data_IF_718894729972
#
_entry.id   IF_718894729972
#
_cell.length_a   1.000
_cell.length_b   1.000
_cell.length_c   1.000
_cell.angle_alpha   90.00
_cell.angle_beta   90.00
_cell.angle_gamma   90.00
#
_symmetry.space_group_name_H-M   'P 1'
#
loop_
_entity.id
_entity.type
_entity.pdbx_description
1 polymer ?
#
# COMPACT_ATOMS: atom_id res chain seq x y z
N UNK A 1 37.82 -57.44 3.34
CA UNK A 1 36.58 -56.85 4.18
C UNK A 1 37.39 -55.54 3.77
N UNK A 2 36.94 -54.13 3.20
CA UNK A 2 37.25 -52.78 3.96
C UNK A 2 36.04 -52.16 3.54
N UNK A 3 35.32 -51.19 4.93
CA UNK A 3 34.21 -50.67 4.08
C UNK A 3 34.57 -48.95 4.44
N UNK A 4 33.63 -49.24 3.13
CA UNK A 4 34.00 -47.70 2.66
C UNK A 4 32.74 -46.91 3.24
N UNK A 5 33.36 -46.24 4.77
CA UNK A 5 32.08 -45.79 5.18
C UNK A 5 31.91 -43.99 4.70
N UNK A 6 30.89 -44.05 4.08
CA UNK A 6 30.38 -43.13 3.38
C UNK A 6 29.77 -42.42 4.51
N UNK A 7 29.87 -40.80 4.44
CA UNK A 7 29.92 -39.82 5.56
C UNK A 7 28.79 -39.44 5.47
N UNK A 8 27.35 -39.64 5.44
CA UNK A 8 26.47 -39.16 4.94
C UNK A 8 25.95 -37.78 5.90
N UNK A 9 25.74 -36.52 5.26
CA UNK A 9 25.57 -35.23 5.50
C UNK A 9 24.13 -35.08 6.67
N UNK A 10 25.00 -35.26 8.11
CA UNK A 10 23.58 -34.88 8.95
C UNK A 10 23.15 -33.94 8.63
N UNK A 11 21.87 -33.31 8.27
CA UNK A 11 21.40 -32.64 8.00
C UNK A 11 19.95 -32.34 8.74
N UNK A 12 20.06 -31.88 10.27
CA UNK A 12 18.96 -31.86 11.16
C UNK A 12 18.90 -30.45 11.32
N UNK A 13 17.34 -29.96 11.21
CA UNK A 13 16.83 -28.66 11.61
C UNK A 13 15.77 -28.89 12.76
N UNK A 14 15.92 -28.01 13.61
CA UNK A 14 15.02 -27.37 14.13
C UNK A 14 14.19 -26.42 14.42
N UNK A 15 12.68 -26.33 13.86
CA UNK A 15 11.70 -25.13 13.47
C UNK A 15 11.09 -24.91 14.38
N UNK A 16 10.98 -23.75 14.62
CA UNK A 16 9.88 -22.98 15.75
C UNK A 16 8.80 -22.89 14.94
N UNK A 17 7.57 -22.70 15.63
CA UNK A 17 6.16 -22.81 14.83
C UNK A 17 5.98 -21.45 14.22
N UNK A 18 5.78 -21.52 12.57
CA UNK A 18 5.56 -20.57 11.65
C UNK A 18 6.79 -20.45 10.85
N UNK A 19 8.03 -21.29 10.92
CA UNK A 19 8.88 -21.05 9.99
C UNK A 19 8.67 -22.23 9.20
N UNK A 20 9.40 -21.89 7.88
CA UNK A 20 9.89 -22.59 6.75
C UNK A 20 11.25 -23.17 6.63
N UNK A 21 11.43 -24.82 6.87
CA UNK A 21 12.27 -25.10 6.64
C UNK A 21 12.62 -25.60 5.38
N UNK A 22 14.04 -24.58 4.44
CA UNK A 22 14.13 -25.16 3.72
C UNK A 22 16.03 -25.67 3.49
N UNK A 23 15.96 -26.78 2.90
CA UNK A 23 17.53 -27.96 2.52
C UNK A 23 17.73 -28.09 1.11
N UNK A 24 18.97 -27.51 0.91
CA UNK A 24 19.09 -28.58 -0.03
C UNK A 24 21.08 -29.04 0.24
N UNK A 25 21.23 -29.75 -1.11
CA UNK A 25 22.79 -30.29 -0.84
C UNK A 25 23.51 -28.84 -1.56
N UNK A 26 23.21 -27.98 -2.06
CA UNK A 26 23.83 -27.01 -2.82
C UNK A 26 22.67 -25.77 -2.71
N UNK A 27 23.42 -24.51 -3.61
CA UNK A 27 22.84 -23.36 -3.33
C UNK A 27 20.67 -23.13 -3.09
N UNK A 28 19.73 -22.41 -2.49
CA UNK A 28 18.82 -22.20 -2.69
C UNK A 28 18.86 -21.22 -3.05
N UNK A 29 18.15 -20.56 -4.12
CA UNK A 29 17.82 -19.09 -4.51
C UNK A 29 16.41 -19.11 -4.46
N UNK A 30 15.93 -18.55 -3.42
CA UNK A 30 14.69 -18.09 -2.95
C UNK A 30 13.75 -16.87 -3.79
N UNK A 31 13.25 -17.17 -4.80
CA UNK A 31 12.74 -15.99 -6.08
C UNK A 31 11.39 -16.00 -5.06
N UNK A 32 11.28 -14.44 -4.06
CA UNK A 32 9.95 -13.62 -3.88
C UNK A 32 9.43 -13.49 -5.35
N UNK A 33 8.22 -14.60 -5.34
CA UNK A 33 7.37 -13.99 -6.11
C UNK A 33 5.85 -12.83 -5.93
N UNK A 34 6.59 -11.53 -5.94
CA UNK A 34 6.01 -11.00 -5.60
C UNK A 34 6.89 -9.45 -5.29
N UNK A 35 6.40 -8.26 -5.61
CA UNK A 35 7.50 -7.07 -5.58
C UNK A 35 7.38 -6.92 -3.62
N UNK A 36 8.95 -6.22 -3.46
CA UNK A 36 8.83 -5.85 -2.10
C UNK A 36 8.48 -4.42 -1.64
N UNK A 37 8.52 -4.50 -0.23
CA UNK A 37 7.98 -2.57 0.30
C UNK A 37 8.92 -2.00 -0.55
N UNK A 38 10.10 -2.47 -0.12
CA UNK A 38 11.21 -0.98 -1.03
C UNK A 38 10.73 -0.78 -2.57
N UNK A 39 10.83 -1.81 -3.31
CA UNK A 39 10.31 -1.76 -4.97
C UNK A 39 9.19 -0.95 -5.07
N UNK A 40 8.28 -1.28 -4.31
CA UNK A 40 6.71 -0.52 -4.32
C UNK A 40 7.19 1.22 -4.04
N UNK A 41 7.65 1.17 -2.66
CA UNK A 41 7.91 2.68 -2.25
C UNK A 41 8.63 3.74 -3.29
N UNK A 42 9.82 2.93 -3.60
CA UNK A 42 10.35 3.41 -5.06
C UNK A 42 9.65 4.13 -6.16
N UNK A 43 8.95 2.99 -6.36
CA UNK A 43 7.85 3.41 -7.66
C UNK A 43 6.84 4.39 -7.30
N UNK A 44 6.35 3.92 -5.84
CA UNK A 44 5.38 5.49 -5.14
C UNK A 44 6.00 6.47 -5.03
N UNK A 45 7.13 6.69 -4.76
CA UNK A 45 8.02 8.20 -4.89
C UNK A 45 8.21 8.30 -6.13
N UNK A 46 8.41 8.27 -7.10
CA UNK A 46 8.66 8.11 -8.54
C UNK A 46 7.38 8.72 -9.32
N UNK A 47 6.61 8.03 -8.90
CA UNK A 47 5.44 8.16 -9.57
C UNK A 47 4.77 10.31 -8.98
N UNK A 48 5.02 10.43 -7.62
CA UNK A 48 4.81 11.37 -7.20
C UNK A 48 5.68 12.60 -7.33
N UNK A 49 7.38 12.44 -7.67
CA UNK A 49 8.43 13.54 -8.40
C UNK A 49 8.41 13.73 -9.52
N UNK A 50 7.94 12.86 -10.64
CA UNK A 50 7.59 13.08 -11.87
C UNK A 50 6.07 13.97 -12.15
N UNK A 51 5.22 13.93 -11.56
CA UNK A 51 3.45 14.16 -11.59
C UNK A 51 3.42 15.39 -10.79
N UNK A 52 4.11 15.57 -9.76
CA UNK A 52 3.78 16.62 -8.95
C UNK A 52 3.90 18.17 -9.19
N UNK A 53 3.02 19.11 -9.04
CA UNK A 53 3.71 20.53 -9.26
C UNK A 53 4.88 21.22 -8.99
N UNK A 54 5.46 21.96 -10.02
CA UNK A 54 6.87 22.63 -9.31
C UNK A 54 6.58 23.46 -8.87
N UNK A 55 7.26 23.67 -7.43
CA UNK A 55 6.84 24.51 -6.02
C UNK A 55 8.01 25.58 -6.14
N UNK A 56 7.90 26.76 -5.17
CA UNK A 56 9.20 27.45 -4.30
C UNK A 56 10.05 26.20 -3.61
N UNK A 57 11.26 26.49 -3.33
CA UNK A 57 12.01 25.46 -2.01
C UNK A 57 11.50 25.14 -1.23
N UNK A 58 11.03 26.12 -0.29
CA UNK A 58 10.33 25.61 0.81
C UNK A 58 9.25 25.14 0.75
N UNK A 59 8.26 25.06 -0.41
CA UNK A 59 6.93 24.36 -0.48
C UNK A 59 7.04 22.99 -1.06
N UNK A 60 8.30 22.84 -1.64
CA UNK A 60 8.85 21.58 -2.28
C UNK A 60 9.25 20.96 -1.66
N UNK A 61 9.93 21.44 -0.19
CA UNK A 61 10.48 20.55 0.59
C UNK A 61 9.55 20.04 1.58
N UNK A 62 8.45 20.32 1.50
CA UNK A 62 6.97 20.44 2.80
C UNK A 62 6.36 19.59 2.45
N UNK A 63 5.99 19.53 0.90
CA UNK A 63 5.14 18.57 -0.02
C UNK A 63 6.36 17.53 -0.09
N UNK A 64 7.57 17.61 -0.50
CA UNK A 64 8.14 16.38 -0.92
C UNK A 64 7.93 15.21 1.13
N UNK A 65 8.19 16.00 1.96
CA UNK A 65 8.03 15.61 3.53
C UNK A 65 7.17 14.56 3.51
N UNK A 66 5.69 15.48 3.13
CA UNK A 66 4.36 14.89 3.40
C UNK A 66 4.30 13.38 2.38
N UNK A 67 4.74 13.83 1.36
CA UNK A 67 4.73 12.89 0.15
C UNK A 67 5.17 11.65 0.82
N UNK A 68 6.39 11.56 0.98
CA UNK A 68 7.42 10.47 1.54
C UNK A 68 6.54 10.06 3.10
N UNK A 69 6.18 10.71 3.95
CA UNK A 69 5.04 10.18 5.09
C UNK A 69 3.99 9.35 5.05
N UNK A 70 3.29 10.13 4.14
CA UNK A 70 1.93 9.15 3.73
C UNK A 70 2.17 7.58 2.67
N UNK A 71 3.29 8.25 1.86
CA UNK A 71 3.69 7.18 1.60
C UNK A 71 3.97 5.35 2.07
N UNK A 72 4.77 6.37 3.36
CA UNK A 72 5.43 4.79 4.28
C UNK A 72 4.27 4.65 5.07
N UNK A 73 3.00 6.09 5.45
CA UNK A 73 1.88 4.84 6.32
C UNK A 73 1.43 4.05 5.48
N UNK A 74 0.93 4.59 4.26
CA UNK A 74 -0.28 3.98 3.46
C UNK A 74 0.51 2.46 3.04
N UNK A 75 1.58 2.26 2.44
CA UNK A 75 2.36 1.27 2.40
C UNK A 75 2.67 -0.04 3.34
N UNK A 76 2.80 0.76 4.99
CA UNK A 76 2.89 0.15 5.69
C UNK A 76 1.51 -0.88 6.67
N UNK A 77 0.63 0.26 6.68
CA UNK A 77 -0.86 -0.49 6.70
C UNK A 77 -1.26 -1.52 5.40
N UNK A 78 -1.14 -0.74 4.31
CA UNK A 78 -1.84 -2.16 2.97
C UNK A 78 -0.37 -3.65 3.15
N UNK A 79 0.66 -3.38 3.79
CA UNK A 79 1.52 -4.55 3.86
C UNK A 79 0.93 -5.65 5.35
N UNK A 80 0.49 -4.73 6.20
CA UNK A 80 0.18 -5.68 7.39
C UNK A 80 -1.56 -6.04 7.08
N UNK A 81 -2.86 -5.25 6.58
CA UNK A 81 -3.73 -5.74 6.16
C UNK A 81 -3.89 -6.53 4.95
N UNK A 82 -3.02 -6.23 3.60
CA UNK A 82 -3.05 -7.20 2.97
C UNK A 82 -1.89 -7.21 2.30
N UNK A 83 -0.90 -7.80 2.71
CA UNK A 83 0.49 -7.67 1.79
C UNK A 83 0.21 -7.99 0.21
N UNK A 84 -0.46 -8.75 -0.19
CA UNK A 84 -1.00 -8.91 -1.76
C UNK A 84 -1.49 -8.00 -2.35
N UNK A 85 -1.45 -6.98 -1.76
CA UNK A 85 -1.84 -5.48 -2.66
C UNK A 85 -0.66 -4.84 -2.85
N UNK A 86 0.61 -5.31 -2.21
CA UNK A 86 1.53 -4.34 -3.00
C UNK A 86 1.91 -4.94 -4.39
N UNK A 87 1.42 -5.51 -5.01
CA UNK A 87 1.88 -6.35 -6.42
C UNK A 87 0.75 -5.16 -7.00
N UNK A 88 0.11 -4.70 -6.43
CA UNK A 88 -0.90 -3.55 -7.42
C UNK A 88 -0.30 -2.04 -7.50
N UNK A 89 1.18 -1.85 -7.22
CA UNK A 89 2.00 -0.70 -7.64
C UNK A 89 2.32 -0.84 -8.62
N UNK A 90 2.57 -1.70 -9.66
CA UNK A 90 2.65 -1.71 -11.09
C UNK A 90 1.34 -1.10 -11.78
N UNK A 91 0.26 -1.53 -11.34
CA UNK A 91 -0.76 -0.39 -12.39
C UNK A 91 -1.28 0.47 -12.06
N UNK A 92 -1.33 1.19 -13.58
CA UNK A 92 -1.34 2.39 -13.62
C UNK A 92 -2.41 2.97 -13.17
N UNK A 93 -3.89 2.23 -12.92
CA UNK A 93 -5.44 2.93 -11.91
C UNK A 93 -4.73 3.46 -10.61
N UNK A 94 -3.87 1.87 -9.83
CA UNK A 94 -3.21 2.17 -8.75
C UNK A 94 -2.71 2.80 -8.50
N UNK A 95 -1.63 3.43 -9.69
CA UNK A 95 -0.80 4.34 -9.04
C UNK A 95 -0.97 5.58 -9.30
N UNK A 96 -2.23 5.96 -10.41
CA UNK A 96 -3.19 7.60 -10.39
C UNK A 96 -3.69 7.14 -8.68
N UNK A 97 -4.70 6.65 -8.04
CA UNK A 97 -5.06 6.49 -7.05
C UNK A 97 -3.90 7.00 -5.88
N UNK A 98 -2.82 6.36 -6.12
CA UNK A 98 -1.65 6.52 -4.72
C UNK A 98 -1.30 7.87 -5.13
N UNK A 99 -0.80 8.71 -6.33
CA UNK A 99 -0.56 10.07 -6.35
C UNK A 99 -1.67 11.20 -6.12
N UNK A 100 -3.04 10.47 -6.53
CA UNK A 100 -4.12 11.51 -6.23
C UNK A 100 -4.21 11.60 -4.37
N UNK A 101 -3.56 10.65 -3.77
CA UNK A 101 -3.39 10.29 -2.19
C UNK A 101 -2.50 11.68 -2.00
N UNK A 102 -1.36 11.08 -2.07
CA UNK A 102 0.14 11.66 -1.85
C UNK A 102 -0.43 13.48 -2.40
N UNK A 103 -1.05 13.80 -3.49
CA UNK A 103 -0.86 15.22 -4.11
C UNK A 103 -1.73 15.76 -2.90
N UNK A 104 -2.84 15.01 -2.65
CA UNK A 104 -4.12 15.63 -1.27
C UNK A 104 -3.34 16.24 -0.35
N UNK A 105 -2.40 14.98 0.59
CA UNK A 105 -2.08 15.39 1.72
C UNK A 105 -0.48 16.65 1.83
N UNK A 106 0.31 16.11 0.17
CA UNK A 106 1.49 17.08 0.27
C UNK A 106 1.01 18.96 0.39
N UNK A 107 -0.77 19.05 -0.44
CA UNK A 107 -0.84 20.25 0.00
C UNK A 107 -1.38 20.90 0.94
N UNK A 108 -2.19 19.84 1.76
CA UNK A 108 -3.55 20.12 2.78
C UNK A 108 -2.55 19.88 3.81
N UNK A 109 -2.13 18.67 4.17
CA UNK A 109 -1.29 18.60 5.47
C UNK A 109 -2.35 17.82 6.50
N UNK A 110 -3.67 17.53 5.50
CA UNK A 110 -4.55 17.36 6.61
C UNK A 110 -4.50 15.95 6.77
N UNK A 111 -4.71 15.33 8.59
CA UNK A 111 -4.61 14.25 9.03
C UNK A 111 -5.59 13.47 8.81
N UNK A 112 -7.19 14.17 8.81
CA UNK A 112 -8.28 13.46 8.54
C UNK A 112 -8.62 13.04 7.54
N UNK A 113 -8.22 14.05 6.07
CA UNK A 113 -8.68 13.59 4.62
C UNK A 113 -7.60 12.41 4.64
N UNK A 114 -6.06 12.73 5.30
CA UNK A 114 -5.45 11.96 4.93
C UNK A 114 -5.70 9.99 5.01
N UNK A 115 -6.35 10.28 6.75
CA UNK A 115 -7.00 8.76 7.24
C UNK A 115 -7.83 8.46 5.91
N UNK A 116 -8.97 9.10 5.85
CA UNK A 116 -10.38 8.76 5.08
C UNK A 116 -9.51 8.49 3.65
N UNK A 117 -8.46 8.51 2.84
CA UNK A 117 -8.05 8.75 1.23
C UNK A 117 -7.24 7.19 1.62
N UNK A 118 -6.24 7.29 3.15
CA UNK A 118 -5.59 6.15 2.97
C UNK A 118 -6.96 4.75 3.24
N UNK A 119 -7.71 4.56 4.00
CA UNK A 119 -9.07 3.80 4.12
C UNK A 119 -9.78 3.52 2.54
N UNK A 120 -10.25 4.48 2.05
CA UNK A 120 -10.69 4.17 0.35
C UNK A 120 -9.39 3.48 -0.46
N UNK A 121 -7.97 3.99 -0.69
CA UNK A 121 -7.03 3.41 -1.40
C UNK A 121 -6.70 1.64 -1.07
N UNK A 122 -6.85 1.38 0.42
CA UNK A 122 -6.87 0.38 0.96
C UNK A 122 -8.03 -0.69 0.21
N UNK A 123 -9.13 -0.26 0.58
CA UNK A 123 -10.63 -0.65 0.12
C UNK A 123 -10.26 -1.05 -1.54
N UNK A 124 -9.90 0.33 -2.76
CA UNK A 124 -9.46 -0.20 -3.38
C UNK A 124 -8.59 -1.11 -4.13
N UNK A 125 -7.47 -1.00 -3.47
CA UNK A 125 -6.44 -2.32 -3.57
C UNK A 125 -7.26 -3.76 -3.86
N UNK A 126 -7.86 -3.92 -2.65
CA UNK A 126 -8.47 -5.38 -2.70
C UNK A 126 -9.37 -5.79 -3.96
N UNK A 127 -9.91 -4.73 -4.67
CA UNK A 127 -10.68 -5.21 -5.80
C UNK A 127 -9.88 -5.30 -7.08
N UNK A 128 -10.51 -6.03 -7.57
CA UNK A 128 -9.82 -6.54 -9.15
C UNK A 128 -10.97 -6.62 -9.97
N UNK A 129 -10.61 -5.79 -11.35
CA UNK A 129 -11.40 -5.65 -12.68
C UNK A 129 -12.43 -4.49 -12.27
N UNK A 130 -12.78 -3.70 -13.63
CA UNK A 130 -13.62 -2.75 -13.88
C UNK A 130 -15.27 -2.63 -12.76
N UNK A 131 -15.69 -2.71 -12.04
CA UNK A 131 -16.59 -3.07 -11.31
C UNK A 131 -17.21 -1.37 -10.82
N UNK A 132 -18.22 -1.36 -10.47
CA UNK A 132 -19.44 -0.29 -9.71
C UNK A 132 -18.38 0.05 -8.53
N UNK A 133 -17.80 -0.85 -8.01
CA UNK A 133 -16.86 -0.62 -6.42
C UNK A 133 -15.90 0.08 -6.84
N UNK A 134 -14.93 -0.77 -7.72
CA UNK A 134 -13.46 -0.02 -8.27
C UNK A 134 -14.18 1.86 -8.61
N UNK A 135 -15.32 1.75 -9.40
CA UNK A 135 -15.58 3.25 -10.15
C UNK A 135 -15.72 4.29 -9.14
N UNK A 136 -16.50 3.71 -7.88
CA UNK A 136 -17.39 4.78 -7.16
C UNK A 136 -16.07 4.59 -6.15
N UNK A 137 -14.90 3.96 -5.55
CA UNK A 137 -13.81 4.55 -4.64
C UNK A 137 -12.98 5.12 -5.47
N UNK A 138 -12.78 5.38 -6.95
CA UNK A 138 -11.70 6.06 -7.59
C UNK A 138 -12.32 7.27 -7.24
N UNK A 139 -13.55 7.84 -7.87
CA UNK A 139 -14.27 8.81 -7.46
C UNK A 139 -14.55 9.65 -6.21
N UNK A 140 -14.21 8.67 -5.30
CA UNK A 140 -14.76 9.00 -4.14
C UNK A 140 -12.99 9.81 -3.63
N UNK A 141 -11.93 8.53 -4.12
CA UNK A 141 -10.90 9.34 -4.11
C UNK A 141 -10.82 10.81 -4.20
N UNK A 142 -11.25 11.55 -5.69
CA UNK A 142 -10.99 12.44 -6.19
C UNK A 142 -12.23 13.79 -5.23
N UNK A 143 -13.39 13.05 -5.09
CA UNK A 143 -14.44 13.92 -4.20
C UNK A 143 -14.17 14.56 -3.04
N UNK A 144 -13.55 13.25 -1.91
CA UNK A 144 -13.32 13.20 -0.47
C UNK A 144 -12.72 14.48 -0.55
N UNK A 145 -11.45 14.93 -0.85
CA UNK A 145 -11.03 15.78 -0.79
C UNK A 145 -11.51 17.54 -1.22
N UNK A 146 -12.69 17.65 -1.56
CA UNK A 146 -13.54 18.80 -1.84
C UNK A 146 -14.55 18.98 -0.77
N UNK A 147 -14.40 18.48 0.00
CA UNK A 147 -15.87 18.37 1.00
C UNK A 147 -15.20 18.34 2.31
N UNK A 148 -15.85 19.33 3.29
CA UNK A 148 -15.56 19.64 4.39
C UNK A 148 -16.09 18.58 5.54
N UNK A 149 -14.94 18.08 6.93
CA UNK A 149 -15.43 17.57 7.64
C UNK A 149 -17.00 17.59 8.68
N UNK A 150 -17.54 19.09 8.25
CA UNK A 150 -18.93 19.20 8.29
C UNK A 150 -19.73 18.35 7.28
N UNK A 151 -19.21 18.74 6.01
CA UNK A 151 -19.82 17.86 5.06
C UNK A 151 -19.90 16.26 4.87
N UNK A 152 -18.91 15.72 5.59
CA UNK A 152 -18.33 14.55 5.33
C UNK A 152 -19.38 13.73 6.49
N UNK A 153 -19.41 14.54 7.92
CA UNK A 153 -20.23 14.09 8.83
C UNK A 153 -21.79 14.00 8.39
N UNK A 154 -22.17 15.20 7.53
CA UNK A 154 -23.23 15.16 7.18
C UNK A 154 -23.77 14.07 6.70
N UNK A 155 -23.11 13.63 5.63
CA UNK A 155 -23.52 12.60 4.69
C UNK A 155 -23.23 11.34 5.52
N UNK A 156 -22.48 11.05 6.37
CA UNK A 156 -22.54 9.82 7.06
C UNK A 156 -23.82 9.80 7.84
N UNK A 157 -24.34 11.08 8.56
CA UNK A 157 -25.72 10.99 9.21
C UNK A 157 -27.03 10.88 8.73
N UNK A 158 -27.17 11.39 7.30
CA UNK A 158 -27.99 11.00 6.36
C UNK A 158 -27.88 9.60 5.82
N UNK A 159 -26.54 9.00 5.88
CA UNK A 159 -26.81 7.37 5.23
C UNK A 159 -27.32 6.43 6.76
N UNK A 160 -26.50 6.64 7.42
CA UNK A 160 -26.80 6.27 9.17
C UNK A 160 -28.50 6.31 9.46
N UNK A 161 -29.21 7.64 9.35
CA UNK A 161 -30.58 7.80 8.73
C UNK A 161 -31.44 6.84 8.05
N UNK A 162 -30.74 6.96 7.00
CA UNK A 162 -31.44 6.14 5.90
C UNK A 162 -31.64 4.83 5.24
N UNK A 163 -29.71 4.27 5.53
CA UNK A 163 -29.52 2.68 5.28
C UNK A 163 -29.62 1.57 6.82
N UNK A 164 -28.83 2.33 8.03
CA UNK A 164 -28.74 2.23 8.89
C UNK A 164 -30.12 2.04 9.95
N UNK A 165 -30.90 1.14 9.47
CA UNK A 165 -31.86 1.07 10.49
C UNK A 165 -31.73 0.75 11.85
N UNK A 166 -31.62 2.01 12.80
CA UNK A 166 -31.23 1.84 14.47
C UNK A 166 -32.85 1.70 14.64
#
# INVERSE_FOLDING_TARGET
MSGDSRNEPDQRQDVGDHATALQAGGNITIHHAGMSYTDVRDIALDVFNQNFFRLSESAAATARQRAEEITDRFLGKLQVEYPQGLAKAEDPDFQYALFTLQKQYARTGDADLAELLMNLLSQRAKENGRTMLQIVLNESLEVAAKLTPSQVASLSLIFSLRYAQI
#
